data_IF_212934869310
#
_entry.id   IF_212934869310
#
_cell.length_a   1.000
_cell.length_b   1.000
_cell.length_c   1.000
_cell.angle_alpha   90.00
_cell.angle_beta   90.00
_cell.angle_gamma   90.00
#
_symmetry.space_group_name_H-M   'P 1'
#
loop_
_entity.id
_entity.type
_entity.pdbx_description
1 polymer ?
#
# COMPACT_ATOMS: atom_id res chain seq x y z
N UNK A 1 10.39 -13.09 9.81
CA UNK A 1 9.92 -11.92 11.04
C UNK A 1 8.48 -12.86 11.63
N UNK A 2 8.05 -12.90 13.00
CA UNK A 2 6.80 -12.93 13.41
C UNK A 2 6.51 -11.86 14.40
N UNK A 3 5.78 -11.27 14.64
CA UNK A 3 5.05 -10.61 15.82
C UNK A 3 3.36 -10.45 16.17
N UNK A 4 3.54 -10.22 17.80
CA UNK A 4 2.13 -10.16 18.14
C UNK A 4 2.23 -8.55 18.72
N UNK A 5 0.78 -8.66 18.50
CA UNK A 5 0.24 -6.98 19.18
C UNK A 5 -1.19 -6.92 19.52
N UNK A 6 -1.17 -5.66 20.20
CA UNK A 6 -2.97 -5.29 20.38
C UNK A 6 -3.11 -4.88 19.23
N UNK A 7 -4.59 -4.96 19.03
CA UNK A 7 -5.55 -4.12 17.73
C UNK A 7 -5.83 -2.95 18.17
N UNK A 8 -5.65 -1.98 19.04
CA UNK A 8 -6.13 -1.21 19.41
C UNK A 8 -5.31 0.25 18.52
N UNK A 9 -4.33 -0.36 17.86
CA UNK A 9 -3.64 1.32 17.10
C UNK A 9 -2.35 1.44 17.86
N UNK A 10 -1.66 2.04 17.28
CA UNK A 10 -0.54 2.81 17.66
C UNK A 10 -1.18 4.02 18.43
N UNK A 11 -0.37 3.88 19.96
CA UNK A 11 -0.14 5.16 20.90
C UNK A 11 -1.82 5.48 21.56
N UNK A 12 -2.43 4.04 21.77
CA UNK A 12 -3.50 3.95 22.64
C UNK A 12 -2.81 3.48 24.17
N UNK A 13 -3.29 4.00 25.35
CA UNK A 13 -2.53 3.75 26.67
C UNK A 13 -3.92 3.05 27.14
N UNK A 14 -5.10 2.91 26.86
CA UNK A 14 -6.25 2.24 27.51
C UNK A 14 -6.28 0.78 27.16
N UNK A 15 -6.64 -0.17 27.95
CA UNK A 15 -7.33 -1.29 27.17
C UNK A 15 -8.59 -1.95 27.32
N UNK A 16 -9.06 -1.43 26.15
CA UNK A 16 -10.20 -1.53 25.48
C UNK A 16 -11.18 -2.56 25.40
N UNK A 17 -10.16 -3.93 24.94
CA UNK A 17 -10.22 -4.79 24.61
C UNK A 17 -9.37 -6.03 23.89
N UNK A 18 -9.64 -6.97 23.99
CA UNK A 18 -9.12 -8.32 23.86
C UNK A 18 -8.48 -8.26 21.77
N UNK A 19 -8.49 -7.65 21.55
CA UNK A 19 -8.54 -7.66 19.84
C UNK A 19 -7.00 -7.70 20.08
N UNK A 20 -6.21 -8.67 18.88
CA UNK A 20 -4.83 -8.82 18.73
C UNK A 20 -4.31 -8.92 17.06
N UNK A 21 -3.60 -8.51 16.71
CA UNK A 21 -2.81 -8.66 15.66
C UNK A 21 -1.61 -10.18 15.98
N UNK A 22 -1.72 -10.53 14.80
CA UNK A 22 -0.59 -11.38 14.63
C UNK A 22 0.09 -11.17 12.91
N UNK A 23 1.32 -11.17 13.28
CA UNK A 23 2.25 -10.84 11.90
C UNK A 23 3.33 -12.21 11.44
N UNK A 24 3.13 -12.31 10.49
CA UNK A 24 4.38 -13.40 9.85
C UNK A 24 5.29 -13.15 8.85
N UNK A 25 6.14 -12.35 8.59
CA UNK A 25 7.14 -12.21 7.50
C UNK A 25 8.28 -12.99 6.92
N UNK A 26 8.36 -13.32 5.73
CA UNK A 26 9.65 -14.09 5.30
C UNK A 26 10.47 -13.25 4.09
N UNK A 27 11.41 -13.03 4.10
CA UNK A 27 12.11 -12.59 3.22
C UNK A 27 13.06 -12.96 2.67
N UNK A 28 13.37 -13.25 1.59
CA UNK A 28 14.08 -13.99 0.56
C UNK A 28 15.09 -13.06 -0.43
N UNK A 29 16.23 -13.14 -0.51
CA UNK A 29 17.45 -12.94 -1.27
C UNK A 29 18.47 -13.36 -1.74
N UNK A 30 17.85 -14.32 -2.90
CA UNK A 30 18.65 -15.21 -3.93
C UNK A 30 19.86 -14.86 -4.16
N UNK A 31 20.46 -13.09 -4.41
CA UNK A 31 21.23 -12.58 -4.91
C UNK A 31 21.80 -11.96 -3.73
N UNK A 32 21.59 -12.64 -2.98
CA UNK A 32 23.04 -11.64 -1.72
C UNK A 32 22.04 -10.34 -1.31
N UNK A 33 22.42 -9.85 0.14
CA UNK A 33 22.27 -8.63 0.89
C UNK A 33 22.95 -7.44 -0.12
N UNK A 34 22.40 -6.60 -0.69
CA UNK A 34 22.44 -5.31 -1.11
C UNK A 34 21.19 -3.96 0.00
N UNK A 35 21.70 -2.82 -0.67
CA UNK A 35 21.38 -1.64 -0.70
C UNK A 35 19.80 -1.59 -1.25
N UNK A 36 18.79 -2.32 -0.92
CA UNK A 36 17.48 -2.02 -0.79
C UNK A 36 16.44 -0.82 -1.06
N UNK A 37 16.98 -0.01 0.37
CA UNK A 37 16.08 1.47 0.85
C UNK A 37 16.19 2.31 -0.84
N UNK A 38 17.04 2.37 -1.47
CA UNK A 38 17.23 3.56 -2.70
C UNK A 38 16.59 2.88 -3.60
N UNK A 39 15.38 3.37 -3.64
CA UNK A 39 14.37 3.45 -5.00
C UNK A 39 15.14 2.69 -6.56
N UNK A 40 16.46 4.12 -6.91
CA UNK A 40 17.15 4.37 -8.00
C UNK A 40 17.98 3.37 -7.57
N UNK A 41 18.67 2.64 -8.35
CA UNK A 41 19.92 2.18 -8.51
C UNK A 41 21.30 2.55 -9.30
N UNK A 42 22.02 3.78 -8.31
CA UNK A 42 22.31 4.92 -8.42
C UNK A 42 24.03 3.82 -8.90
N UNK A 43 24.27 2.93 -7.96
CA UNK A 43 24.91 2.31 -7.76
C UNK A 43 25.54 1.18 -8.76
N UNK A 44 24.58 1.23 -9.84
CA UNK A 44 24.27 0.66 -11.24
C UNK A 44 24.94 -1.02 -10.75
N UNK A 45 24.28 -1.53 -9.86
CA UNK A 45 24.49 -3.33 -9.08
C UNK A 45 24.08 -4.03 -10.61
N UNK A 46 24.77 -4.98 -9.87
CA UNK A 46 24.94 -6.14 -10.62
C UNK A 46 23.24 -6.78 -11.08
N UNK A 47 22.75 -7.80 -11.68
CA UNK A 47 21.32 -8.45 -11.44
C UNK A 47 21.40 -8.47 -9.32
N UNK A 48 20.60 -7.91 -8.82
CA UNK A 48 20.09 -7.96 -7.25
C UNK A 48 18.11 -8.20 -7.41
N UNK A 49 18.11 -8.89 -6.58
CA UNK A 49 16.29 -9.46 -6.03
C UNK A 49 16.39 -9.35 -5.06
N UNK A 50 15.24 -9.11 -4.25
CA UNK A 50 14.55 -9.52 -2.84
C UNK A 50 12.99 -9.40 -3.00
N UNK A 51 12.74 -10.48 -2.48
CA UNK A 51 11.18 -10.40 -2.08
C UNK A 51 10.52 -10.91 -0.85
N UNK A 52 9.65 -10.32 -0.59
CA UNK A 52 9.04 -10.37 0.25
C UNK A 52 7.52 -10.72 0.45
N UNK A 53 7.31 -11.75 1.80
CA UNK A 53 6.07 -12.28 1.97
C UNK A 53 5.39 -12.00 3.19
N UNK A 54 4.21 -11.27 3.52
CA UNK A 54 4.14 -10.92 5.12
C UNK A 54 2.53 -11.25 4.73
N UNK A 55 1.82 -12.24 5.86
CA UNK A 55 0.80 -12.49 6.30
C UNK A 55 0.17 -11.83 7.61
N UNK A 56 -0.75 -11.04 7.65
CA UNK A 56 -1.40 -10.76 9.22
C UNK A 56 -2.67 -11.28 9.76
N UNK A 57 -2.70 -11.43 10.67
CA UNK A 57 -4.29 -11.29 10.95
C UNK A 57 -4.30 -10.52 12.20
N UNK A 58 -5.91 -9.63 11.78
CA UNK A 58 -6.17 -9.34 12.95
C UNK A 58 -7.73 -9.84 12.65
N UNK A 59 -7.54 -9.68 14.45
CA UNK A 59 -8.68 -10.73 15.68
C UNK A 59 -9.25 -9.65 15.98
N UNK A 60 -11.19 -9.37 15.88
CA UNK A 60 -11.89 -8.87 16.28
C UNK A 60 -11.27 -7.53 16.33
N UNK A 61 -10.55 -6.79 15.12
CA UNK A 61 -10.65 -5.51 14.68
C UNK A 61 -11.80 -4.35 14.82
N UNK A 62 -12.02 -3.44 15.70
CA UNK A 62 -12.98 -2.40 15.86
C UNK A 62 -13.04 -1.73 14.81
N UNK A 63 -12.06 -1.18 13.40
CA UNK A 63 -12.03 -0.40 12.46
C UNK A 63 -12.15 -1.19 11.15
N UNK A 64 -12.84 -0.59 10.67
CA UNK A 64 -13.21 -0.50 8.89
C UNK A 64 -11.98 -1.14 7.92
N UNK A 65 -10.39 -0.54 8.38
CA UNK A 65 -9.24 -1.21 7.51
C UNK A 65 -7.97 -1.89 8.68
N UNK A 66 -8.73 -2.49 10.03
CA UNK A 66 -8.12 -3.11 10.40
C UNK A 66 -7.52 -2.23 12.03
N UNK A 67 -6.51 -1.86 12.34
CA UNK A 67 -5.80 -1.02 13.03
C UNK A 67 -6.04 0.72 12.69
N UNK A 68 -6.28 0.81 11.50
CA UNK A 68 -6.73 2.10 11.00
C UNK A 68 -8.16 2.12 10.36
N UNK A 69 -8.37 3.29 10.29
CA UNK A 69 -9.81 3.73 9.59
C UNK A 69 -10.77 4.37 10.59
N UNK A 70 -12.07 4.33 9.99
CA UNK A 70 -12.95 4.88 10.96
C UNK A 70 -13.54 3.33 11.73
N UNK A 71 -13.74 3.69 12.97
CA UNK A 71 -14.28 2.72 13.63
C UNK A 71 -15.88 2.39 13.17
N UNK A 72 -16.64 1.06 13.61
CA UNK A 72 -17.92 0.99 12.86
C UNK A 72 -18.86 1.46 13.60
N UNK A 73 -19.92 2.46 13.12
CA UNK A 73 -21.12 3.10 13.87
C UNK A 73 -21.94 2.07 14.45
N UNK A 74 -21.63 1.06 14.29
CA UNK A 74 -22.70 -0.09 14.91
C UNK A 74 -22.54 -0.83 15.85
N UNK A 75 -20.78 -0.07 16.76
CA UNK A 75 -19.68 -1.16 17.62
C UNK A 75 -19.97 -2.71 17.42
N UNK A 76 -19.72 -2.47 15.97
CA UNK A 76 -19.60 -4.65 15.75
C UNK A 76 -17.77 -4.44 15.46
N UNK A 77 -17.55 -5.69 15.03
CA UNK A 77 -15.84 -6.18 14.91
C UNK A 77 -15.95 -6.44 13.25
N UNK A 78 -14.40 -6.77 12.73
CA UNK A 78 -14.06 -7.63 11.87
C UNK A 78 -12.82 -7.95 12.64
N UNK A 79 -12.97 -9.17 11.75
CA UNK A 79 -11.77 -10.30 11.36
C UNK A 79 -11.09 -10.12 10.36
N UNK A 80 -9.85 -10.01 10.20
CA UNK A 80 -9.42 -9.44 8.76
C UNK A 80 -7.78 -10.02 8.52
N UNK A 81 -7.69 -11.24 7.23
CA UNK A 81 -6.71 -11.58 6.54
C UNK A 81 -5.97 -10.71 5.53
N UNK A 82 -5.08 -10.45 5.94
CA UNK A 82 -3.79 -9.88 4.74
C UNK A 82 -3.31 -10.55 4.73
N UNK A 83 -2.62 -10.60 3.31
CA UNK A 83 -1.60 -11.28 2.10
C UNK A 83 -0.87 -9.91 1.69
N UNK A 84 0.47 -9.73 1.86
CA UNK A 84 0.87 -8.79 1.24
C UNK A 84 2.50 -9.40 0.82
N UNK A 85 2.75 -9.00 -0.79
CA UNK A 85 3.96 -9.45 -1.34
C UNK A 85 4.71 -8.67 -2.09
N UNK A 86 6.29 -8.48 -1.72
CA UNK A 86 6.85 -7.42 -2.42
C UNK A 86 8.01 -7.84 -2.91
N UNK A 87 8.41 -6.94 -4.62
CA UNK A 87 9.69 -7.74 -4.70
C UNK A 87 10.19 -6.55 -5.04
N UNK A 88 11.81 -6.10 -5.31
CA UNK A 88 12.44 -5.14 -5.79
C UNK A 88 13.38 -5.53 -6.51
N UNK A 89 14.14 -5.15 -7.88
CA UNK A 89 14.83 -5.62 -8.28
C UNK A 89 15.85 -4.67 -9.31
N UNK A 90 17.19 -5.08 -9.06
CA UNK A 90 18.25 -3.60 -9.35
C UNK A 90 19.19 -4.11 -10.37
N UNK A 91 19.16 -3.67 -11.66
CA UNK A 91 20.22 -4.19 -12.31
C UNK A 91 20.80 -3.27 -13.89
N UNK A 92 22.02 -2.78 -13.05
CA UNK A 92 22.80 -1.76 -14.42
C UNK A 92 22.36 -0.37 -14.86
N UNK A 93 21.24 0.56 -13.58
CA UNK A 93 20.52 1.40 -13.43
C UNK A 93 19.56 1.42 -13.67
N UNK A 94 18.76 0.09 -14.44
CA UNK A 94 17.74 -0.32 -14.05
C UNK A 94 16.83 -0.71 -12.78
N UNK A 95 15.95 0.04 -12.29
CA UNK A 95 15.12 -0.74 -10.50
C UNK A 95 13.54 -1.12 -10.84
N UNK A 96 13.40 -1.91 -10.29
CA UNK A 96 11.95 -2.36 -10.58
C UNK A 96 11.06 -2.86 -9.46
N UNK A 97 10.18 -2.12 -8.88
CA UNK A 97 9.19 -2.77 -7.39
C UNK A 97 8.09 -2.78 -8.23
N UNK A 98 7.76 -4.09 -7.30
CA UNK A 98 6.36 -4.10 -7.20
C UNK A 98 5.69 -4.77 -5.98
N UNK A 99 4.68 -4.48 -5.71
CA UNK A 99 3.48 -5.00 -4.95
C UNK A 99 2.35 -5.69 -5.24
N UNK A 100 2.02 -6.82 -4.08
CA UNK A 100 0.65 -6.93 -4.20
C UNK A 100 0.36 -7.49 -2.85
N UNK A 101 -0.74 -6.67 -2.69
CA UNK A 101 -1.52 -6.94 -1.49
C UNK A 101 -3.49 -7.68 -1.62
N UNK A 102 -3.57 -8.34 -0.92
CA UNK A 102 -4.82 -8.79 -0.84
C UNK A 102 -5.50 -9.10 0.61
N UNK A 103 -6.78 -8.51 0.78
CA UNK A 103 -7.40 -8.50 2.21
C UNK A 103 -8.64 -8.89 2.12
N UNK A 104 -9.28 -10.05 2.91
CA UNK A 104 -10.34 -10.15 2.97
C UNK A 104 -11.02 -10.06 4.80
N UNK A 105 -12.08 -9.65 5.19
CA UNK A 105 -12.56 -9.03 6.25
C UNK A 105 -14.28 -9.94 6.45
N UNK A 106 -14.29 -10.62 7.40
CA UNK A 106 -15.62 -10.71 7.94
C UNK A 106 -16.18 -9.92 8.77
N UNK A 107 -17.61 -9.66 9.09
CA UNK A 107 -17.70 -8.62 9.71
C UNK A 107 -18.73 -10.05 11.04
N UNK A 108 -18.66 -9.11 12.37
CA UNK A 108 -19.38 -9.45 13.37
C UNK A 108 -20.12 -7.89 13.92
N UNK A 109 -21.31 -8.22 12.90
CA UNK A 109 -22.18 -6.78 13.40
C UNK A 109 -22.32 -6.80 14.67
N UNK A 110 -23.15 -5.13 15.20
CA UNK A 110 -23.21 -4.67 16.27
C UNK A 110 -24.57 -4.53 16.54
N UNK A 111 -24.51 -4.57 17.82
CA UNK A 111 -26.25 -4.17 18.20
C UNK A 111 -26.55 -2.54 17.95
N UNK A 112 -25.96 -2.23 17.64
CA UNK A 112 -26.37 -0.58 17.59
C UNK A 112 -26.59 -0.44 16.23
N UNK A 113 -28.36 0.26 16.59
CA UNK A 113 -28.87 0.21 15.18
C UNK A 113 -29.41 1.77 15.02
N UNK A 114 -29.50 1.96 15.97
CA UNK A 114 -29.89 4.08 15.59
C UNK A 114 -28.61 4.44 16.33
N UNK A 115 -27.88 5.55 15.71
CA UNK A 115 -26.71 6.42 16.66
C UNK A 115 -27.98 7.46 17.72
N UNK A 116 -26.81 8.34 18.48
CA UNK A 116 -27.32 9.66 19.10
C UNK A 116 -28.28 10.29 18.91
N UNK A 117 -28.67 10.42 17.45
CA UNK A 117 -29.59 11.85 16.92
C UNK A 117 -31.24 10.79 16.46
N UNK A 118 -31.39 9.34 16.39
CA UNK A 118 -31.83 9.01 16.12
C UNK A 118 -32.33 8.20 14.77
N UNK A 119 -31.22 8.49 13.94
CA UNK A 119 -31.08 7.86 12.49
C UNK A 119 -30.43 6.35 12.63
N UNK A 120 -31.15 5.70 11.96
CA UNK A 120 -31.20 4.28 11.54
C UNK A 120 -29.13 4.55 11.07
N UNK A 121 -28.43 3.35 12.25
CA UNK A 121 -27.03 3.37 11.58
C UNK A 121 -27.02 1.57 10.48
N UNK A 122 -26.46 2.12 9.31
CA UNK A 122 -26.16 1.05 8.28
C UNK A 122 -24.70 0.21 8.47
N UNK A 123 -24.63 -1.28 8.33
CA UNK A 123 -23.36 -1.65 9.03
C UNK A 123 -22.45 -1.24 8.18
N UNK A 124 -21.24 -0.87 7.89
CA UNK A 124 -20.27 -0.17 6.62
C UNK A 124 -19.54 -2.25 6.46
N UNK A 125 -19.52 -2.23 5.47
CA UNK A 125 -18.68 -3.47 5.12
C UNK A 125 -17.65 -3.26 5.02
N UNK A 126 -16.11 -4.47 5.10
CA UNK A 126 -14.93 -4.72 5.11
C UNK A 126 -14.71 -4.28 3.74
N UNK A 127 -13.46 -3.10 3.87
CA UNK A 127 -12.97 -3.22 2.16
C UNK A 127 -12.36 -4.22 1.65
N UNK A 128 -12.82 -5.69 1.15
CA UNK A 128 -12.57 -6.75 0.57
C UNK A 128 -11.45 -6.76 -0.88
N UNK A 129 -10.94 -6.82 -0.95
CA UNK A 129 -10.21 -6.94 -2.60
C UNK A 129 -8.67 -7.62 -2.70
N UNK A 130 -7.90 -7.05 -3.67
CA UNK A 130 -6.75 -6.97 -4.13
C UNK A 130 -6.04 -5.65 -4.71
N UNK A 131 -4.97 -5.41 -4.34
CA UNK A 131 -4.14 -3.90 -4.34
C UNK A 131 -2.79 -4.57 -5.81
N UNK A 132 -2.53 -4.08 -6.66
CA UNK A 132 -1.30 -4.14 -7.14
C UNK A 132 -0.53 -2.71 -7.88
N UNK A 133 0.64 -2.90 -7.67
CA UNK A 133 1.29 -1.76 -7.93
C UNK A 133 2.67 -2.54 -8.69
N UNK A 134 3.26 -1.89 -9.69
CA UNK A 134 4.57 -1.70 -10.00
C UNK A 134 5.15 -0.63 -10.74
N UNK A 135 6.55 -0.46 -10.35
CA UNK A 135 7.08 0.85 -10.59
C UNK A 135 8.15 0.15 -11.09
N UNK A 136 8.54 1.27 -11.98
CA UNK A 136 9.94 0.75 -12.43
C UNK A 136 10.41 2.26 -13.60
N UNK A 137 12.35 1.78 -13.27
CA UNK A 137 12.86 2.71 -13.58
C UNK A 137 13.98 2.67 -14.26
N UNK A 138 14.65 3.96 -15.06
CA UNK A 138 15.92 3.45 -15.47
C UNK A 138 17.11 5.11 -15.33
N UNK A 139 17.60 4.95 -14.86
CA UNK A 139 19.00 6.05 -14.38
C UNK A 139 19.88 5.59 -15.65
N UNK A 140 19.73 7.08 -16.70
CA UNK A 140 20.83 7.13 -17.80
C UNK A 140 22.48 7.11 -17.26
N UNK A 141 23.08 6.26 -18.10
CA UNK A 141 24.70 6.55 -17.84
C UNK A 141 25.09 8.19 -17.74
N UNK A 142 25.60 8.56 -17.01
CA UNK A 142 26.41 9.52 -16.88
C UNK A 142 25.97 11.10 -17.42
N UNK A 143 24.49 11.03 -16.74
CA UNK A 143 23.82 11.92 -17.58
C UNK A 143 22.94 12.57 -16.39
N UNK A 144 22.69 11.39 -15.52
CA UNK A 144 21.58 12.29 -14.28
C UNK A 144 20.43 11.92 -14.45
N UNK A 145 19.71 11.65 -15.76
CA UNK A 145 18.41 11.31 -15.75
C UNK A 145 17.67 9.88 -15.55
N UNK A 146 16.55 9.95 -15.25
CA UNK A 146 16.13 8.98 -14.90
C UNK A 146 14.49 9.10 -15.43
N UNK A 147 13.76 7.93 -15.68
CA UNK A 147 12.85 7.92 -16.54
C UNK A 147 12.68 6.52 -15.73
N UNK A 148 11.24 6.93 -15.02
CA UNK A 148 10.04 5.86 -14.57
C UNK A 148 8.75 6.43 -14.44
N UNK A 149 7.72 4.64 -14.84
CA UNK A 149 6.94 4.87 -14.80
C UNK A 149 6.02 3.34 -13.48
N UNK A 150 4.91 3.96 -13.02
CA UNK A 150 4.30 3.32 -11.91
C UNK A 150 2.56 2.98 -12.88
N UNK A 151 2.05 1.70 -12.25
CA UNK A 151 1.33 1.47 -12.54
C UNK A 151 0.38 0.83 -11.24
N UNK A 152 -0.84 1.31 -10.24
CA UNK A 152 -1.56 0.68 -9.62
C UNK A 152 -2.86 0.16 -10.15
N UNK A 153 -3.63 -0.74 -9.49
CA UNK A 153 -4.55 -0.75 -9.41
C UNK A 153 -5.13 -1.23 -8.02
N UNK A 154 -6.81 -1.31 -7.79
CA UNK A 154 -6.89 -1.91 -6.98
C UNK A 154 -8.36 -2.29 -6.86
N UNK A 155 -8.92 -3.38 -6.61
CA UNK A 155 -10.23 -4.07 -7.29
C UNK A 155 -10.72 -4.91 -6.38
N UNK A 156 -12.27 -4.44 -6.03
CA UNK A 156 -12.79 -4.98 -5.00
C UNK A 156 -13.31 -6.27 -5.48
N UNK A 157 -13.50 -7.03 -4.11
CA UNK A 157 -13.84 -8.62 -4.17
C UNK A 157 -14.93 -8.94 -4.11
N UNK A 158 -16.36 -7.67 -4.58
CA UNK A 158 -17.72 -8.31 -4.80
C UNK A 158 -18.24 -8.76 -5.12
N UNK A 159 -17.73 -10.22 -5.90
CA UNK A 159 -18.08 -11.18 -6.59
C UNK A 159 -18.32 -12.34 -5.05
N UNK A 160 -17.13 -12.00 -3.96
CA UNK A 160 -17.18 -13.71 -3.03
C UNK A 160 -17.60 -12.79 -1.92
N UNK A 161 -17.87 -11.23 -1.11
CA UNK A 161 -18.17 -10.91 0.06
C UNK A 161 -18.58 -9.33 -0.18
N UNK A 162 -19.76 -8.87 0.54
CA UNK A 162 -19.77 -7.73 0.33
C UNK A 162 -18.53 -6.83 1.06
N UNK A 163 -18.13 -5.74 0.28
CA UNK A 163 -17.30 -4.80 0.34
C UNK A 163 -17.41 -3.21 -0.02
N UNK A 164 -16.67 -2.32 0.68
CA UNK A 164 -17.31 -1.22 0.65
C UNK A 164 -15.97 -0.66 -0.31
N UNK A 165 -14.90 -1.57 -1.07
CA UNK A 165 -14.12 -1.27 -1.85
C UNK A 165 -14.04 -1.00 -3.14
N UNK A 166 -13.91 0.30 -3.54
CA UNK A 166 -14.16 0.72 -5.54
C UNK A 166 -13.17 0.13 -5.98
N UNK A 167 -13.37 -0.23 -7.21
CA UNK A 167 -12.37 -0.16 -8.42
C UNK A 167 -11.00 0.79 -8.25
N UNK A 168 -10.22 1.11 -8.52
CA UNK A 168 -9.62 2.15 -8.97
C UNK A 168 -8.03 1.86 -10.05
N UNK A 169 -7.68 2.73 -10.77
CA UNK A 169 -6.43 2.55 -11.81
C UNK A 169 -5.74 3.57 -11.32
N UNK A 170 -4.52 3.46 -11.57
CA UNK A 170 -3.61 4.99 -11.83
C UNK A 170 -2.60 4.59 -12.29
N UNK A 171 -1.95 5.24 -13.57
CA UNK A 171 -0.61 5.41 -14.25
C UNK A 171 -0.04 6.72 -14.06
N UNK A 172 1.20 6.90 -13.94
CA UNK A 172 1.88 7.88 -13.21
C UNK A 172 3.31 7.45 -14.29
N UNK A 173 3.46 8.69 -15.13
CA UNK A 173 4.96 8.80 -16.02
C UNK A 173 5.93 9.77 -15.50
N UNK A 174 7.47 9.68 -14.93
CA UNK A 174 8.02 10.38 -14.34
C UNK A 174 8.99 10.60 -14.80
N UNK A 175 9.76 12.02 -14.97
CA UNK A 175 11.41 12.48 -15.52
C UNK A 175 11.97 12.97 -13.90
N UNK A 176 13.20 12.62 -13.67
CA UNK A 176 13.68 12.78 -12.81
C UNK A 176 15.31 13.30 -13.33
N UNK A 177 15.71 14.32 -12.90
CA UNK A 177 16.94 14.60 -13.15
C UNK A 177 17.91 14.93 -11.36
N UNK A 178 19.34 14.71 -11.68
CA UNK A 178 19.57 14.22 -10.53
C UNK A 178 20.55 15.43 -10.16
N UNK A 179 21.06 16.18 -9.55
CA UNK A 179 22.33 17.37 -10.51
C UNK A 179 23.36 16.78 -8.70
N UNK A 180 22.97 16.16 -7.99
CA UNK A 180 24.03 15.51 -6.92
C UNK A 180 23.86 14.14 -6.00
N UNK A 181 23.13 13.70 -6.77
CA UNK A 181 22.32 12.61 -6.14
C UNK A 181 21.20 12.84 -5.46
N UNK A 182 21.14 11.99 -4.39
CA UNK A 182 19.63 12.40 -3.26
C UNK A 182 19.31 13.66 -2.74
N UNK A 183 20.20 13.99 -2.78
CA UNK A 183 19.87 15.70 -1.99
C UNK A 183 19.55 16.26 -2.74
N UNK A 184 19.73 16.78 -3.74
CA UNK A 184 19.42 17.55 -5.19
C UNK A 184 18.57 17.15 -6.60
N UNK A 185 17.10 17.24 -6.09
CA UNK A 185 16.89 16.84 -7.60
C UNK A 185 15.76 17.40 -7.85
N UNK A 186 15.24 17.28 -9.51
CA UNK A 186 13.61 18.36 -9.86
C UNK A 186 13.26 16.63 -10.57
N UNK A 187 11.97 16.27 -10.09
CA UNK A 187 10.84 15.94 -10.54
C UNK A 187 9.59 16.02 -11.45
N UNK A 188 9.61 15.47 -12.63
CA UNK A 188 8.44 16.01 -13.45
C UNK A 188 7.32 15.21 -13.49
N UNK A 189 6.31 14.60 -13.46
CA UNK A 189 5.14 13.44 -13.10
C UNK A 189 4.29 14.16 -13.93
N UNK A 190 3.17 13.00 -14.68
CA UNK A 190 2.15 12.78 -15.28
C UNK A 190 1.45 12.08 -14.43
N UNK A 191 0.47 12.29 -13.94
CA UNK A 191 -0.19 11.04 -13.77
C UNK A 191 -1.72 10.85 -14.10
N UNK A 192 -1.83 9.99 -14.01
CA UNK A 192 -3.60 9.52 -14.87
C UNK A 192 -4.59 8.77 -13.68
N UNK A 193 -5.47 9.13 -13.22
CA UNK A 193 -6.11 8.36 -12.50
C UNK A 193 -7.59 8.10 -12.70
N UNK A 194 -8.09 6.57 -12.38
CA UNK A 194 -9.48 6.61 -13.13
C UNK A 194 -10.10 5.85 -11.82
N UNK A 195 -11.41 6.18 -11.24
CA UNK A 195 -12.41 5.55 -10.34
C UNK A 195 -13.49 4.63 -10.98
N UNK A 196 -13.35 3.37 -10.63
CA UNK A 196 -14.45 2.76 -11.27
C UNK A 196 -14.54 2.78 -12.47
N UNK A 197 -14.53 3.14 -13.65
CA UNK A 197 -14.43 2.65 -14.72
C UNK A 197 -13.33 3.52 -15.71
N UNK A 198 -12.76 3.54 -16.72
CA UNK A 198 -11.97 4.34 -17.35
C UNK A 198 -12.55 5.30 -17.95
N UNK A 199 -13.70 5.68 -18.26
CA UNK A 199 -14.31 6.49 -18.53
C UNK A 199 -14.41 8.15 -17.80
N UNK A 200 -14.29 7.96 -16.59
CA UNK A 200 -13.88 9.00 -15.80
C UNK A 200 -12.97 9.04 -15.50
N UNK A 201 -11.92 9.95 -15.62
CA UNK A 201 -10.64 10.25 -15.12
C UNK A 201 -9.75 11.09 -14.74
N UNK A 202 -8.88 11.63 -13.51
CA UNK A 202 -8.15 12.84 -13.37
C UNK A 202 -6.83 12.96 -13.76
N UNK A 203 -6.31 13.76 -14.66
CA UNK A 203 -5.01 14.18 -15.28
C UNK A 203 -4.41 14.96 -13.60
N UNK A 204 -3.37 14.69 -13.57
CA UNK A 204 -2.58 15.47 -12.49
C UNK A 204 -1.17 15.83 -12.73
N UNK A 205 -0.61 16.67 -12.59
CA UNK A 205 0.92 17.40 -13.36
C UNK A 205 1.32 17.55 -11.62
N UNK A 206 2.32 16.95 -11.29
CA UNK A 206 3.21 17.05 -10.81
C UNK A 206 4.70 18.04 -11.10
N UNK A 207 5.59 19.15 -9.99
CA UNK A 207 6.90 19.43 -10.23
C UNK A 207 7.50 19.40 -8.92
N UNK A 208 8.17 18.66 -8.80
CA UNK A 208 8.76 18.59 -7.37
C UNK A 208 10.41 18.81 -7.52
N UNK A 209 10.80 19.42 -6.46
CA UNK A 209 11.89 20.29 -6.21
C UNK A 209 12.41 19.71 -4.86
N UNK A 210 13.66 19.02 -5.14
CA UNK A 210 13.84 18.29 -3.55
C UNK A 210 15.59 19.16 -3.13
N UNK A 211 15.67 19.66 -1.96
CA UNK A 211 16.72 20.19 -1.39
C UNK A 211 16.79 19.35 0.00
N UNK A 212 17.86 18.93 0.22
CA UNK A 212 18.46 18.41 1.56
C UNK A 212 19.99 19.15 1.79
N UNK A 213 20.38 19.48 2.51
CA UNK A 213 21.16 20.08 3.64
C UNK A 213 21.78 19.43 4.44
#
# INVERSE_FOLDING_TARGET
>A
MLGISTGNGLNNPEFTDFAMVYLARVEYLPMGIFRDYSEVDFARTKPRLAIGATYSFFDNANRDRGMIGAPFADGGTADYHFVYVDAIFKARGFSAITELAFRTGTRKIGDITMDPDGNPVVPTDPRNGLGWMLQAGYLVPNTGFEFAARGALIQANSKRSATSLEDSYATTFSLSYYFARHPFKIQADVSQIWEDRFDDGATTFRLQLQASL
#
